data_IF_810392901909
#
_entry.id   IF_810392901909
#
_cell.length_a   1.000
_cell.length_b   1.000
_cell.length_c   1.000
_cell.angle_alpha   90.00
_cell.angle_beta   90.00
_cell.angle_gamma   90.00
#
_symmetry.space_group_name_H-M   'P 1'
#
loop_
_entity.id
_entity.type
_entity.pdbx_description
1 polymer ?
#
# COMPACT_ATOMS: atom_id res chain seq x y z
N UNK A 1 54.54 70.65 -1.99
CA UNK A 1 52.86 69.99 -0.96
C UNK A 1 52.42 69.25 -2.42
N UNK A 2 52.91 67.60 -2.43
CA UNK A 2 52.45 66.81 -3.00
C UNK A 2 50.75 66.19 -3.01
N UNK A 3 49.80 66.33 -3.63
CA UNK A 3 48.53 65.57 -3.47
C UNK A 3 48.32 64.47 -2.69
N UNK A 4 47.54 64.15 -1.89
CA UNK A 4 47.33 63.14 -1.44
C UNK A 4 46.22 61.94 -2.57
N UNK A 5 46.79 60.77 -2.83
CA UNK A 5 46.21 60.01 -3.64
C UNK A 5 45.46 58.97 -2.86
N UNK A 6 43.93 59.14 -3.77
CA UNK A 6 42.57 58.92 -3.04
C UNK A 6 42.68 57.08 -3.40
N UNK A 7 42.82 56.18 -2.09
CA UNK A 7 42.65 54.82 -2.23
C UNK A 7 41.71 54.76 -3.18
N UNK A 8 41.41 53.12 -3.88
CA UNK A 8 40.76 52.78 -4.59
C UNK A 8 39.06 52.27 -3.80
N UNK A 9 38.12 52.93 -3.02
CA UNK A 9 37.14 52.49 -2.61
C UNK A 9 37.08 50.60 -2.92
N UNK A 10 37.38 49.92 -2.44
CA UNK A 10 36.56 48.09 -2.33
C UNK A 10 35.26 48.30 -2.46
N UNK A 11 34.96 47.83 -3.27
CA UNK A 11 33.57 47.53 -3.54
C UNK A 11 33.01 46.11 -2.77
N UNK A 12 32.51 46.46 -2.06
CA UNK A 12 32.06 45.20 -0.74
C UNK A 12 31.43 44.25 -1.85
N UNK A 13 31.30 43.41 -2.58
CA UNK A 13 30.46 42.56 -2.91
C UNK A 13 29.83 41.67 -1.36
N UNK A 14 29.16 42.31 -0.82
CA UNK A 14 28.44 41.69 0.00
C UNK A 14 27.22 40.94 0.11
N UNK A 15 26.34 41.07 -1.06
CA UNK A 15 25.23 41.60 -1.65
C UNK A 15 24.71 40.03 -2.15
N UNK A 16 25.32 39.48 -2.97
CA UNK A 16 25.42 38.44 -3.68
C UNK A 16 25.84 37.33 -3.10
N UNK A 17 26.45 36.65 -1.89
CA UNK A 17 27.05 35.55 -1.53
C UNK A 17 25.78 34.87 -0.99
N UNK A 18 25.24 35.99 -0.21
CA UNK A 18 24.19 35.70 0.82
C UNK A 18 22.85 35.60 0.08
N UNK A 19 22.44 35.47 -1.30
CA UNK A 19 21.69 35.04 -1.91
C UNK A 19 21.87 33.59 -2.50
N UNK A 20 23.01 33.51 -3.39
CA UNK A 20 23.11 32.24 -3.77
C UNK A 20 23.07 31.24 -2.25
N UNK A 21 23.86 31.68 -1.24
CA UNK A 21 23.99 30.48 -0.18
C UNK A 21 21.82 30.16 0.03
N UNK A 22 20.99 31.01 0.15
CA UNK A 22 20.02 30.60 0.54
C UNK A 22 19.31 29.92 -0.94
N UNK A 23 19.57 30.04 -2.44
CA UNK A 23 19.29 29.93 -3.23
C UNK A 23 19.33 27.56 -3.02
N UNK A 24 21.01 28.04 -2.87
CA UNK A 24 21.57 26.64 -2.77
C UNK A 24 20.56 25.58 -1.35
N UNK A 25 20.44 26.11 -0.28
CA UNK A 25 19.62 25.63 1.03
C UNK A 25 18.50 25.42 0.57
N UNK A 26 17.69 25.96 -0.02
CA UNK A 26 16.46 25.57 -0.90
C UNK A 26 16.45 24.79 -1.82
N UNK A 27 17.40 24.85 -3.05
CA UNK A 27 17.03 23.51 -3.89
C UNK A 27 17.47 22.60 -3.13
N UNK A 28 18.80 22.13 -2.31
CA UNK A 28 19.17 21.05 -1.51
C UNK A 28 17.53 20.57 -0.78
N UNK A 29 16.93 21.24 0.15
CA UNK A 29 15.81 20.87 0.68
C UNK A 29 14.63 20.58 -0.04
N UNK A 30 14.63 21.35 -1.32
CA UNK A 30 13.72 20.56 -2.32
C UNK A 30 14.20 19.19 -2.37
N UNK A 31 15.39 18.40 -3.10
CA UNK A 31 15.66 17.91 -3.52
C UNK A 31 15.47 16.71 -2.47
N UNK A 32 16.25 16.90 -1.64
CA UNK A 32 15.86 15.70 -0.17
C UNK A 32 14.32 15.72 -0.22
N UNK A 33 13.12 16.58 -0.42
CA UNK A 33 12.05 16.50 -0.24
C UNK A 33 11.56 14.99 -0.90
N UNK A 34 12.18 15.75 -2.78
CA UNK A 34 11.80 14.81 -3.87
C UNK A 34 12.26 13.45 -3.48
N UNK A 35 13.35 12.50 -2.87
CA UNK A 35 13.95 12.04 -2.47
C UNK A 35 13.00 11.44 -1.61
N UNK A 36 12.85 11.83 -0.17
CA UNK A 36 12.17 11.30 0.33
C UNK A 36 10.03 10.91 0.09
N UNK A 37 9.96 11.54 -0.54
CA UNK A 37 8.82 11.41 -0.99
C UNK A 37 8.77 10.42 -1.72
N UNK A 38 9.90 9.77 -3.03
CA UNK A 38 10.19 8.81 -3.87
C UNK A 38 10.30 7.38 -2.87
N UNK A 39 11.10 7.38 -1.30
CA UNK A 39 11.36 6.52 -0.83
C UNK A 39 10.05 6.28 0.00
N UNK A 40 8.95 6.71 0.49
CA UNK A 40 8.02 6.48 1.44
C UNK A 40 7.18 6.11 0.56
N UNK A 41 6.63 6.71 -0.73
CA UNK A 41 5.71 5.79 -1.96
C UNK A 41 5.76 4.87 -2.49
N UNK A 42 7.73 4.49 -3.10
CA UNK A 42 7.75 3.05 -2.79
C UNK A 42 7.97 2.39 -1.33
N UNK A 43 7.99 2.38 -0.37
CA UNK A 43 7.24 1.84 0.59
C UNK A 43 6.04 1.49 0.90
N UNK A 44 5.26 2.44 0.51
CA UNK A 44 3.98 2.21 0.48
C UNK A 44 3.86 1.85 -0.75
N UNK A 45 3.98 1.59 -1.90
CA UNK A 45 3.54 0.44 -2.73
C UNK A 45 3.72 -1.01 -2.36
N UNK A 46 5.26 -1.17 -2.01
CA UNK A 46 5.75 -2.81 -1.27
C UNK A 46 4.58 -2.96 -0.50
N UNK A 47 4.39 -2.34 0.48
CA UNK A 47 3.36 -2.34 1.43
C UNK A 47 1.76 -2.99 1.21
N UNK A 48 1.20 -2.14 -0.18
CA UNK A 48 0.27 -2.22 -0.85
C UNK A 48 0.02 -3.67 -1.48
N UNK A 49 1.45 -3.93 -1.82
CA UNK A 49 1.37 -5.04 -2.76
C UNK A 49 1.17 -6.59 -1.79
N UNK A 50 2.14 -6.22 -0.45
CA UNK A 50 1.62 -7.52 0.68
C UNK A 50 0.76 -7.83 0.88
N UNK A 51 -0.41 -6.59 1.16
CA UNK A 51 -1.84 -6.56 1.65
C UNK A 51 -2.64 -7.38 0.39
N UNK A 52 -2.37 -7.05 -0.86
CA UNK A 52 -2.88 -7.58 -1.90
C UNK A 52 -2.59 -9.03 -2.07
N UNK A 53 -1.42 -9.58 -1.71
CA UNK A 53 -0.74 -10.96 -1.77
C UNK A 53 -1.80 -11.46 -0.94
N UNK A 54 -1.75 -11.13 0.43
CA UNK A 54 -2.17 -12.07 1.82
C UNK A 54 -3.98 -11.94 1.42
N UNK A 55 -4.02 -11.10 0.86
CA UNK A 55 -6.20 -10.97 0.41
C UNK A 55 -6.28 -12.09 -0.40
N UNK A 56 -5.57 -12.18 -1.87
CA UNK A 56 -5.53 -13.18 -2.71
C UNK A 56 -5.25 -14.31 -2.01
N UNK A 57 -4.71 -14.76 -1.32
CA UNK A 57 -4.13 -15.78 -0.61
C UNK A 57 -5.39 -16.36 0.18
N UNK A 58 -6.21 -15.34 1.04
CA UNK A 58 -7.97 -15.30 1.70
C UNK A 58 -8.21 -15.77 0.83
N UNK A 59 -8.65 -15.09 -0.07
CA UNK A 59 -9.94 -15.63 -0.91
C UNK A 59 -10.03 -16.85 -1.86
N UNK A 60 -8.09 -17.38 -2.07
CA UNK A 60 -7.94 -18.49 -2.16
C UNK A 60 -8.14 -19.81 -1.92
N UNK A 61 -8.31 -19.28 -0.36
CA UNK A 61 -8.70 -20.39 0.57
C UNK A 61 -9.98 -20.50 0.94
N UNK A 62 -10.48 -19.44 0.55
CA UNK A 62 -12.33 -19.36 0.65
C UNK A 62 -12.86 -20.19 -0.67
N UNK A 63 -12.06 -20.09 -1.60
CA UNK A 63 -12.51 -20.88 -2.97
C UNK A 63 -12.40 -22.46 -2.94
N UNK A 64 -11.19 -22.92 -1.38
CA UNK A 64 -11.10 -24.22 -1.83
C UNK A 64 -11.95 -24.96 -0.37
N UNK A 65 -13.11 -23.93 0.58
CA UNK A 65 -13.69 -24.30 1.05
C UNK A 65 -14.88 -25.50 0.44
N UNK A 66 -14.58 -26.64 -0.06
CA UNK A 66 -15.75 -27.78 -0.88
C UNK A 66 -17.00 -27.84 0.53
N UNK A 67 -17.89 -28.33 0.25
CA UNK A 67 -19.08 -28.66 0.93
C UNK A 67 -19.17 -30.38 0.45
N UNK A 68 -18.44 -30.69 1.88
CA UNK A 68 -18.34 -32.88 1.52
C UNK A 68 -19.58 -33.18 1.46
N UNK A 69 -20.48 -33.00 2.19
CA UNK A 69 -22.12 -33.40 1.88
C UNK A 69 -22.11 -33.28 0.47
N UNK A 70 -22.22 -31.93 -0.02
CA UNK A 70 -22.73 -32.13 -1.34
C UNK A 70 -22.04 -33.35 -2.63
N UNK A 71 -20.56 -33.45 -2.05
CA UNK A 71 -19.78 -33.94 -2.64
C UNK A 71 -19.68 -35.63 -2.63
N UNK A 72 -20.11 -35.94 -1.64
CA UNK A 72 -20.80 -37.59 -0.97
C UNK A 72 -22.20 -37.70 -1.89
N UNK A 73 -23.24 -36.70 -1.93
CA UNK A 73 -24.19 -37.01 -2.24
C UNK A 73 -24.63 -36.78 -3.68
N UNK A 74 -23.40 -37.05 -4.79
CA UNK A 74 -23.57 -36.75 -5.68
C UNK A 74 -24.24 -35.51 -6.92
N UNK A 75 -23.98 -34.53 -5.57
CA UNK A 75 -24.65 -33.04 -6.49
C UNK A 75 -23.99 -32.17 -6.75
N UNK A 76 -22.58 -33.02 -7.38
CA UNK A 76 -21.45 -32.25 -7.68
C UNK A 76 -20.69 -30.99 -7.11
N UNK A 77 -19.53 -30.52 -7.65
CA UNK A 77 -18.73 -29.91 -5.82
C UNK A 77 -19.27 -28.62 -6.22
N UNK A 78 -19.45 -28.34 -4.94
CA UNK A 78 -19.97 -26.56 -4.64
C UNK A 78 -19.11 -26.29 -2.94
N UNK A 79 -18.89 -24.40 -3.24
CA UNK A 79 -18.49 -24.42 -2.92
C UNK A 79 -19.36 -23.85 -1.29
N UNK A 80 -19.23 -24.27 -0.05
CA UNK A 80 -19.99 -23.62 0.82
C UNK A 80 -19.95 -22.35 1.41
N UNK A 81 -21.03 -21.13 0.81
CA UNK A 81 -20.18 -19.97 1.36
C UNK A 81 -19.93 -19.46 2.62
N UNK A 82 -20.47 -20.43 3.46
CA UNK A 82 -20.00 -20.14 5.17
C UNK A 82 -18.75 -20.55 5.47
N UNK A 83 -18.38 -21.28 5.03
CA UNK A 83 -17.20 -21.99 4.90
C UNK A 83 -16.09 -21.24 4.12
N UNK A 84 -16.25 -20.80 3.18
CA UNK A 84 -15.75 -20.13 2.54
C UNK A 84 -15.16 -19.00 3.14
N UNK A 85 -16.44 -18.32 3.50
CA UNK A 85 -15.85 -17.05 4.69
C UNK A 85 -15.05 -17.27 5.66
N UNK A 86 -15.17 -18.58 6.27
CA UNK A 86 -14.64 -19.13 7.77
C UNK A 86 -13.55 -18.80 7.27
N UNK A 87 -13.20 -20.12 6.31
CA UNK A 87 -11.71 -20.03 5.92
C UNK A 87 -10.66 -19.23 4.99
N UNK A 88 -11.23 -17.72 4.86
CA UNK A 88 -10.61 -16.99 4.31
C UNK A 88 -10.25 -15.75 5.68
N UNK A 89 -11.14 -15.82 6.99
CA UNK A 89 -10.77 -14.99 7.64
C UNK A 89 -10.74 -16.01 9.20
N UNK A 90 -10.29 -17.53 8.90
CA UNK A 90 -8.94 -18.13 9.52
C UNK A 90 -7.14 -18.14 8.47
N UNK A 91 -7.63 -18.05 7.65
CA UNK A 91 -6.04 -17.52 6.69
C UNK A 91 -5.74 -15.75 7.54
N UNK A 92 -6.69 -14.45 7.34
CA UNK A 92 -6.00 -13.91 7.98
C UNK A 92 -5.49 -13.38 9.70
N UNK A 93 -6.35 -14.64 9.92
CA UNK A 93 -5.98 -14.59 11.30
C UNK A 93 -4.59 -15.47 11.45
N UNK A 94 -4.43 -16.04 11.07
CA UNK A 94 -2.96 -16.97 10.79
C UNK A 94 -1.93 -16.26 10.66
N UNK A 95 -1.95 -15.03 9.24
CA UNK A 95 -1.35 -14.15 9.28
C UNK A 95 -1.10 -12.64 10.04
N UNK A 96 -1.84 -13.04 10.94
CA UNK A 96 -1.86 -11.59 12.00
C UNK A 96 -2.48 -10.22 10.71
N UNK A 97 -3.14 -10.42 10.08
CA UNK A 97 -3.64 -9.36 9.13
C UNK A 97 -5.41 -9.11 9.65
N UNK A 98 -5.45 -7.74 9.35
CA UNK A 98 -6.66 -7.44 9.27
C UNK A 98 -7.21 -7.15 8.40
N UNK A 99 -8.83 -7.60 7.98
CA UNK A 99 -9.21 -7.55 7.34
C UNK A 99 -10.79 -7.46 7.33
N UNK A 100 -11.41 -7.49 6.09
CA UNK A 100 -13.25 -7.78 6.30
C UNK A 100 -13.61 -8.92 4.88
N UNK A 101 -14.23 -9.52 5.13
CA UNK A 101 -14.82 -10.43 3.92
C UNK A 101 -16.22 -10.62 3.35
N UNK A 102 -16.45 -9.95 1.96
CA UNK A 102 -17.81 -10.10 1.53
C UNK A 102 -18.23 -10.93 0.85
N UNK A 103 -19.70 -11.43 0.82
CA UNK A 103 -20.51 -12.50 0.00
C UNK A 103 -20.99 -11.28 -1.09
N UNK A 104 -20.78 -11.69 -2.54
CA UNK A 104 -22.04 -10.94 -3.09
C UNK A 104 -23.87 -11.46 -2.78
N UNK A 105 -24.41 -10.43 -3.22
CA UNK A 105 -25.92 -10.85 -3.38
C UNK A 105 -26.19 -12.09 -3.35
N UNK A 106 -25.98 -12.81 -4.73
CA UNK A 106 -25.70 -13.93 -5.19
C UNK A 106 -25.02 -14.68 -4.60
N UNK A 107 -24.39 -14.65 -3.74
CA UNK A 107 -23.75 -15.74 -3.34
C UNK A 107 -22.34 -16.32 -4.31
N UNK A 108 -22.75 -16.09 -5.65
CA UNK A 108 -21.04 -16.55 -6.18
C UNK A 108 -19.99 -15.88 -6.33
N UNK A 109 -19.35 -14.21 -5.44
CA UNK A 109 -18.48 -13.84 -5.26
C UNK A 109 -17.94 -13.90 -3.76
N UNK A 110 -16.93 -14.10 -3.21
CA UNK A 110 -16.28 -13.89 -1.94
C UNK A 110 -15.39 -12.74 -2.40
N UNK A 111 -15.56 -11.64 -1.35
CA UNK A 111 -14.74 -10.61 -1.77
C UNK A 111 -13.56 -9.93 -0.26
N UNK A 112 -12.39 -9.97 -0.18
CA UNK A 112 -11.07 -9.92 0.63
C UNK A 112 -10.54 -8.49 1.04
N UNK A 113 -11.01 -8.09 1.72
CA UNK A 113 -10.01 -6.38 2.17
C UNK A 113 -9.25 -6.89 3.05
N UNK A 114 -8.09 -6.34 3.04
CA UNK A 114 -6.92 -6.68 3.80
C UNK A 114 -6.60 -5.27 4.25
N UNK A 115 -6.26 -4.49 5.67
CA UNK A 115 -6.12 -2.89 5.66
C UNK A 115 -4.73 -3.21 6.70
N UNK A 116 -3.80 -2.45 6.50
CA UNK A 116 -2.75 -2.06 6.94
C UNK A 116 -1.82 -0.38 7.02
N UNK A 117 -0.96 -0.48 7.45
CA UNK A 117 -0.30 0.47 7.47
C UNK A 117 0.80 0.97 7.21
N UNK A 118 1.74 1.43 6.88
CA UNK A 118 3.07 1.82 6.28
C UNK A 118 3.75 2.77 7.16
N UNK A 119 4.58 2.62 7.96
CA UNK A 119 5.52 3.38 8.76
C UNK A 119 6.15 4.06 7.83
N UNK A 120 6.28 5.54 8.11
CA UNK A 120 6.76 6.57 6.62
C UNK A 120 8.18 6.92 7.52
N UNK A 121 8.95 7.23 6.34
CA UNK A 121 10.44 7.03 7.14
C UNK A 121 10.73 8.72 7.31
N UNK A 122 10.54 8.99 5.69
CA UNK A 122 11.03 10.51 5.66
C UNK A 122 9.65 11.59 5.95
N UNK A 123 8.46 11.39 5.92
CA UNK A 123 6.96 12.01 5.63
C UNK A 123 6.82 12.58 7.71
N UNK A 124 7.76 11.50 8.28
CA UNK A 124 7.66 11.64 9.77
C UNK A 124 7.99 12.45 10.03
N UNK A 125 9.28 12.96 9.81
CA UNK A 125 9.75 14.37 9.60
C UNK A 125 8.92 15.92 9.82
N UNK A 126 7.90 15.75 8.57
CA UNK A 126 7.24 16.95 8.76
C UNK A 126 5.81 16.63 9.80
N UNK A 127 5.59 15.45 10.15
CA UNK A 127 4.43 14.95 11.27
C UNK A 127 3.31 13.95 10.56
N UNK A 128 3.62 13.12 9.51
CA UNK A 128 2.98 12.18 8.74
C UNK A 128 3.83 11.22 9.06
N UNK A 129 3.22 10.37 10.12
CA UNK A 129 3.92 8.96 10.58
C UNK A 129 3.73 8.05 9.68
N UNK A 130 2.57 7.42 9.29
CA UNK A 130 1.86 6.23 8.85
C UNK A 130 0.86 6.37 7.75
N UNK A 131 1.14 6.05 6.83
CA UNK A 131 0.10 5.83 5.49
C UNK A 131 -0.52 4.77 5.43
N UNK A 132 -2.36 4.87 5.62
CA UNK A 132 -2.81 3.74 5.22
C UNK A 132 -2.67 3.22 3.73
N UNK A 133 -2.89 1.52 4.04
CA UNK A 133 -2.57 0.80 2.19
C UNK A 133 -4.03 0.10 2.89
N UNK A 134 -4.52 -0.59 1.68
CA UNK A 134 -5.58 -1.78 1.76
C UNK A 134 -5.03 -2.34 0.39
N UNK A 135 -5.45 -3.70 0.32
CA UNK A 135 -5.08 -4.44 -0.50
C UNK A 135 -6.59 -5.54 -0.71
N UNK A 136 -6.80 -6.00 -2.17
CA UNK A 136 -7.65 -6.45 -2.16
C UNK A 136 -7.84 -8.11 -3.27
N UNK A 137 -8.46 -8.72 -2.74
CA UNK A 137 -8.51 -10.02 -3.67
C UNK A 137 -9.85 -10.69 -3.58
N UNK A 138 -10.49 -11.72 -4.42
CA UNK A 138 -11.97 -12.17 -4.73
C UNK A 138 -11.30 -13.60 -4.99
N UNK A 139 -12.54 -14.44 -5.08
CA UNK A 139 -12.63 -15.89 -5.39
C UNK A 139 -13.88 -15.91 -5.77
N UNK A 140 -14.17 -16.73 -7.37
CA UNK A 140 -15.75 -17.20 -7.62
C UNK A 140 -15.97 -18.02 -6.99
N UNK A 141 -17.19 -18.39 -6.37
CA UNK A 141 -17.59 -19.52 -5.44
C UNK A 141 -18.44 -20.30 -6.77
N UNK A 142 -17.60 -21.72 -7.17
CA UNK A 142 -18.46 -22.51 -8.31
C UNK A 142 -20.11 -23.10 -7.58
N UNK A 143 -20.87 -22.87 -8.34
CA UNK A 143 -22.11 -23.53 -8.24
C UNK A 143 -21.56 -24.73 -9.09
N UNK A 144 -22.00 -25.96 -9.09
CA UNK A 144 -22.16 -27.10 -9.80
C UNK A 144 -21.94 -27.33 -11.07
N UNK A 145 -20.71 -27.69 -11.72
CA UNK A 145 -21.03 -27.82 -12.91
C UNK A 145 -21.91 -28.96 -13.55
N UNK A 146 -23.15 -28.21 -14.03
CA UNK A 146 -24.24 -28.98 -14.73
C UNK A 146 -23.32 -30.03 -15.75
N UNK A 147 -23.83 -31.02 -15.73
CA UNK A 147 -23.21 -32.66 -16.79
C UNK A 147 -23.55 -31.74 -18.29
N UNK A 148 -22.41 -32.04 -18.99
CA UNK A 148 -22.46 -31.74 -20.22
C UNK A 148 -23.38 -32.60 -20.98
N UNK A 149 -24.80 -32.33 -21.64
CA UNK A 149 -25.63 -32.96 -22.23
C UNK A 149 -24.80 -34.17 -23.64
#
# INVERSE_FOLDING_TARGET
MPDPVAAPARRRFRGEEGGIAVYTAIVVVALLGIIGLAIDGGGKLRATERADAVAMEAARAAGQAIDPAAAVNGEGIRVDPEAAQAAAYAYLSRTGSQGTVGLSADRTQLTVTVQGAYATKFLSIVGIGTLSVSGHGSARLLHGVSQPE
#
